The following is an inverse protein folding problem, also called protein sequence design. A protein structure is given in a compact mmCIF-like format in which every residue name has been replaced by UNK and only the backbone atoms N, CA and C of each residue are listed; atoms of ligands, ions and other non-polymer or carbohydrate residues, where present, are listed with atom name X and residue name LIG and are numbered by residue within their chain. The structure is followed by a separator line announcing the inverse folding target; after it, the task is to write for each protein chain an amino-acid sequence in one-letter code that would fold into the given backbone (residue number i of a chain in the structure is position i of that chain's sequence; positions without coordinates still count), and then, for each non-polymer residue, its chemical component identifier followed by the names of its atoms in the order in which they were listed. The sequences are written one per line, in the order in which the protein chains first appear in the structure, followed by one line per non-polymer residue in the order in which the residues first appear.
data_IF_882540250517
#
_entry.id   IF_882540250517
#
_cell.length_a   1.000
_cell.length_b   1.000
_cell.length_c   1.000
_cell.angle_alpha   90.00
_cell.angle_beta   90.00
_cell.angle_gamma   90.00
#
_symmetry.space_group_name_H-M   'P 1'
#
loop_
_entity.id
_entity.type
_entity.pdbx_description
1 polymer ?
#
# COMPACT_ATOMS: atom_id res chain seq x y z
N UNK A 1 -6.25 22.52 -51.55
CA UNK A 1 -6.90 21.35 -50.40
C UNK A 1 -6.23 20.54 -50.06
N UNK A 2 -4.61 20.40 -50.95
CA UNK A 2 -3.78 18.52 -50.70
C UNK A 2 -3.24 18.92 -49.13
N UNK A 3 -3.09 20.85 -49.17
CA UNK A 3 -1.70 20.99 -47.85
C UNK A 3 -2.90 21.08 -46.81
N UNK A 4 -4.31 21.14 -46.81
CA UNK A 4 -4.75 21.18 -45.14
C UNK A 4 -5.02 19.83 -44.66
N UNK A 5 -5.10 18.95 -45.77
CA UNK A 5 -5.26 17.27 -45.37
C UNK A 5 -3.74 17.14 -44.74
N UNK A 6 -3.37 17.48 -45.62
CA UNK A 6 -1.61 17.19 -45.30
C UNK A 6 -1.13 17.73 -43.22
N UNK A 7 -1.67 18.83 -42.98
CA UNK A 7 -1.18 18.98 -41.74
C UNK A 7 -2.40 18.41 -41.05
N UNK A 8 -3.68 18.27 -41.19
CA UNK A 8 -4.50 17.14 -40.58
C UNK A 8 -4.41 16.34 -40.40
N UNK A 9 -3.35 15.35 -41.06
CA UNK A 9 -3.29 14.11 -40.76
C UNK A 9 -1.52 14.30 -39.79
N UNK A 10 -0.57 15.10 -40.07
CA UNK A 10 0.58 15.12 -39.12
C UNK A 10 0.17 15.37 -37.68
N UNK A 11 -1.22 16.49 -37.45
CA UNK A 11 -1.52 16.81 -36.16
C UNK A 11 -2.24 15.49 -35.86
N UNK A 12 -3.10 14.74 -36.39
CA UNK A 12 -3.63 13.59 -35.53
C UNK A 12 -1.87 12.16 -35.26
N UNK A 13 -1.28 12.56 -36.40
CA UNK A 13 0.09 11.56 -35.69
C UNK A 13 0.58 12.08 -34.48
N UNK A 14 0.77 13.36 -34.54
CA UNK A 14 1.80 13.96 -33.04
C UNK A 14 0.72 13.84 -32.08
N UNK A 15 -0.20 14.23 -31.90
CA UNK A 15 -1.61 14.46 -30.98
C UNK A 15 -1.99 12.75 -30.50
N UNK A 16 -2.13 11.49 -31.39
CA UNK A 16 -2.32 10.51 -31.08
C UNK A 16 -1.07 9.59 -30.10
N UNK A 17 0.36 10.30 -30.51
CA UNK A 17 1.62 9.98 -30.02
C UNK A 17 1.61 10.40 -28.53
N UNK A 18 0.99 11.32 -27.99
CA UNK A 18 1.04 11.92 -26.74
C UNK A 18 0.16 11.27 -25.73
N UNK A 19 -0.90 10.68 -26.33
CA UNK A 19 -2.27 9.88 -25.57
C UNK A 19 -1.21 8.49 -24.77
N UNK A 20 -0.43 8.38 -25.21
CA UNK A 20 -0.15 7.10 -25.08
C UNK A 20 1.41 7.29 -23.83
N UNK A 21 2.04 8.16 -23.90
CA UNK A 21 3.04 8.55 -22.26
C UNK A 21 1.91 9.08 -21.14
N UNK A 22 1.04 9.38 -21.24
CA UNK A 22 0.08 10.10 -20.25
C UNK A 22 -0.36 9.12 -19.12
N UNK A 23 -0.62 8.06 -19.96
CA UNK A 23 -1.64 6.59 -19.10
C UNK A 23 -1.15 6.06 -18.19
N UNK A 24 0.71 6.14 -18.14
CA UNK A 24 1.73 5.73 -17.18
C UNK A 24 1.71 7.02 -16.06
N UNK A 25 0.90 8.16 -16.01
CA UNK A 25 1.01 8.87 -14.48
C UNK A 25 0.13 8.27 -13.97
N UNK A 26 -1.28 8.19 -14.28
CA UNK A 26 -2.24 8.21 -13.32
C UNK A 26 -2.40 6.69 -12.61
N UNK A 27 -1.69 5.72 -13.15
CA UNK A 27 -1.52 3.88 -12.89
C UNK A 27 -0.91 4.44 -11.26
N UNK A 28 0.08 5.43 -10.80
CA UNK A 28 0.78 5.55 -9.51
C UNK A 28 0.51 6.82 -8.59
N UNK A 29 -0.65 6.56 -8.92
CA UNK A 29 -1.34 7.63 -7.88
C UNK A 29 -1.79 7.49 -6.36
N UNK A 30 -1.71 6.36 -6.06
CA UNK A 30 -1.75 5.30 -4.99
C UNK A 30 -1.00 4.44 -4.47
N UNK A 31 0.27 4.16 -5.19
CA UNK A 31 1.39 3.07 -4.88
C UNK A 31 2.70 4.22 -4.86
N UNK A 32 2.94 4.15 -3.27
CA UNK A 32 4.38 4.83 -2.88
C UNK A 32 5.14 3.75 -2.20
N UNK A 33 4.96 2.72 -1.89
CA UNK A 33 6.10 1.39 -1.74
C UNK A 33 5.46 0.30 -2.30
N UNK A 34 6.29 -0.63 -2.31
CA UNK A 34 6.43 -1.49 -2.69
C UNK A 34 6.45 -2.98 -1.34
N UNK A 35 5.14 -3.77 -1.20
CA UNK A 35 5.35 -4.63 -0.18
C UNK A 35 5.30 -5.91 -0.77
N UNK A 36 6.23 -7.03 -0.40
CA UNK A 36 6.00 -8.05 -1.08
C UNK A 36 5.68 -7.71 -2.54
N UNK A 37 4.76 -8.58 -3.11
CA UNK A 37 4.17 -8.53 -4.30
C UNK A 37 2.88 -7.29 -4.30
N UNK A 38 2.98 -6.63 -3.28
CA UNK A 38 1.74 -5.64 -3.02
C UNK A 38 2.14 -3.95 -2.82
N UNK A 39 1.10 -2.88 -3.71
CA UNK A 39 1.46 -1.64 -3.71
C UNK A 39 0.81 -1.09 -2.11
N UNK A 40 1.64 -0.62 -1.52
CA UNK A 40 1.66 0.27 0.06
C UNK A 40 1.48 2.11 -0.66
N UNK A 41 0.66 2.69 0.73
CA UNK A 41 1.00 4.01 0.54
C UNK A 41 1.95 4.58 1.37
N UNK A 42 2.68 5.86 1.32
CA UNK A 42 3.49 6.69 2.20
C UNK A 42 3.17 6.01 3.41
N UNK A 43 2.55 6.43 3.91
CA UNK A 43 1.68 6.52 5.14
C UNK A 43 2.19 5.42 5.55
N UNK A 44 1.80 4.06 4.95
CA UNK A 44 1.82 2.63 5.44
C UNK A 44 3.34 2.12 5.43
N UNK A 45 3.43 1.17 6.67
CA UNK A 45 4.57 0.53 6.91
C UNK A 45 4.60 -1.11 6.26
N UNK A 46 5.41 -1.64 5.41
CA UNK A 46 5.70 -2.52 5.18
C UNK A 46 5.94 -3.98 6.45
N UNK A 47 4.83 -4.76 6.43
CA UNK A 47 4.98 -5.68 7.40
C UNK A 47 4.45 -7.03 6.40
N UNK A 48 6.00 -7.67 6.42
CA UNK A 48 5.82 -8.70 5.29
C UNK A 48 5.67 -8.78 4.29
N UNK A 49 4.78 -9.22 3.71
CA UNK A 49 4.16 -9.33 1.94
C UNK A 49 2.72 -8.24 2.27
N UNK A 50 2.58 -7.59 2.93
CA UNK A 50 1.30 -6.78 2.93
C UNK A 50 1.43 -5.14 3.69
N UNK A 51 0.58 -4.04 3.56
CA UNK A 51 0.72 -2.68 4.13
C UNK A 51 -0.44 -2.78 5.84
N UNK A 52 0.31 -2.32 6.44
CA UNK A 52 0.18 -1.64 8.06
C UNK A 52 -0.46 -0.45 7.89
N UNK A 53 -1.56 -0.04 8.23
CA UNK A 53 -1.41 1.07 8.44
C UNK A 53 -0.92 2.33 9.25
N UNK A 54 -0.62 3.54 8.74
CA UNK A 54 0.04 4.59 10.16
C UNK A 54 0.32 4.00 11.42
N UNK A 55 -1.01 3.82 11.95
CA UNK A 55 -0.90 4.00 13.30
C UNK A 55 -0.91 2.33 14.02
N UNK A 56 -0.71 1.59 13.33
CA UNK A 56 -0.58 -0.12 13.19
C UNK A 56 0.99 -0.01 13.51
N UNK A 57 1.70 -1.20 13.68
CA UNK A 57 3.05 -1.92 13.72
C UNK A 57 3.24 -3.29 13.54
N UNK A 58 4.15 -3.66 12.59
CA UNK A 58 4.48 -4.68 12.70
C UNK A 58 4.70 -5.85 13.54
N UNK A 59 3.89 -7.21 13.67
CA UNK A 59 4.05 -8.08 14.85
C UNK A 59 4.32 -9.44 13.71
N UNK A 60 5.79 -10.06 13.41
CA UNK A 60 5.97 -10.72 12.60
C UNK A 60 5.69 -9.89 11.22
N UNK A 61 4.55 -11.16 10.38
CA UNK A 61 4.03 -10.23 8.94
C UNK A 61 2.78 -10.15 9.08
N UNK A 62 2.25 -9.79 10.45
CA UNK A 62 0.54 -9.03 10.79
C UNK A 62 1.25 -7.49 11.17
N UNK A 63 0.03 -6.66 11.27
CA UNK A 63 -0.42 -5.47 11.57
C UNK A 63 -1.10 -5.76 13.14
N UNK A 64 -0.79 -4.97 13.89
CA UNK A 64 -0.97 -4.86 14.92
C UNK A 64 -1.76 -3.13 15.31
N UNK A 65 -3.00 -3.61 15.77
CA UNK A 65 -3.13 -1.87 15.72
C UNK A 65 -2.28 -1.18 17.70
N UNK A 66 -2.57 0.36 17.43
CA UNK A 66 -2.07 0.71 18.73
C UNK A 66 -2.32 0.76 19.73
N UNK A 67 -3.32 0.26 20.01
CA UNK A 67 -3.87 -0.06 21.56
C UNK A 67 -3.44 -1.77 21.72
N UNK A 68 -2.67 -2.30 20.84
CA UNK A 68 -2.42 -4.22 20.85
C UNK A 68 -1.14 -3.88 21.01
N UNK A 69 -0.51 -5.05 21.73
CA UNK A 69 0.33 -5.69 22.46
C UNK A 69 1.18 -6.65 21.21
N UNK A 70 2.35 -6.61 21.38
CA UNK A 70 3.31 -7.74 20.14
C UNK A 70 3.46 -8.58 21.01
N UNK A 71 3.30 -9.82 20.75
CA UNK A 71 3.34 -11.30 21.38
C UNK A 71 3.50 -12.32 20.72
N UNK A 72 4.99 -12.54 20.55
CA UNK A 72 5.42 -13.34 18.95
C UNK A 72 4.91 -12.59 17.84
N UNK A 73 4.49 -13.30 17.32
CA UNK A 73 4.00 -13.40 15.71
C UNK A 73 2.07 -12.66 15.64
N UNK A 74 1.68 -12.79 17.33
CA UNK A 74 0.45 -11.95 17.44
C UNK A 74 -0.03 -10.37 18.18
N UNK A 75 -1.25 -10.01 17.70
CA UNK A 75 -1.26 -9.00 18.58
C UNK A 75 -2.24 -9.32 19.62
N UNK A 76 -1.79 -8.68 20.50
CA UNK A 76 -2.88 -9.07 21.76
C UNK A 76 -3.68 -7.68 22.37
N UNK A 77 -4.70 -7.72 22.86
CA UNK A 77 -5.92 -6.64 22.95
C UNK A 77 -5.07 -5.90 24.20
N UNK A 78 -5.69 -4.41 24.12
CA UNK A 78 -5.45 -3.64 25.14
C UNK A 78 -5.45 -4.37 26.85
N UNK A 79 -5.93 -5.36 27.07
CA UNK A 79 -6.22 -5.94 28.77
C UNK A 79 -5.57 -7.26 28.36
N UNK A 80 -4.76 -7.73 27.93
CA UNK A 80 -4.03 -8.57 27.74
C UNK A 80 -2.71 -8.41 27.61
N UNK A 81 -1.63 -9.40 27.80
CA UNK A 81 -0.02 -9.07 28.08
C UNK A 81 -0.09 -10.58 27.19
N UNK A 82 1.61 -10.39 27.31
CA UNK A 82 2.13 -11.54 26.86
C UNK A 82 2.69 -12.60 27.35
N UNK A 83 2.19 -13.75 27.79
CA UNK A 83 2.77 -14.91 27.97
C UNK A 83 3.71 -15.62 27.26
N UNK A 84 5.03 -15.33 27.05
CA UNK A 84 6.24 -15.43 26.46
C UNK A 84 5.12 -15.34 24.71
N UNK A 85 4.92 -16.09 24.21
CA UNK A 85 4.81 -15.75 22.60
C UNK A 85 2.99 -16.37 22.51
N UNK A 86 2.38 -15.94 23.89
CA UNK A 86 0.97 -15.82 23.20
C UNK A 86 0.34 -14.62 24.31
N UNK A 87 -1.21 -14.87 23.87
CA UNK A 87 -1.81 -13.38 24.54
C UNK A 87 -2.22 -14.02 26.17
N UNK A 88 -1.98 -13.45 26.95
CA UNK A 88 -2.56 -13.80 28.27
C UNK A 88 -3.55 -12.85 28.98
N UNK A 89 -4.98 -13.28 29.40
CA UNK A 89 -5.81 -12.57 30.39
C UNK A 89 -5.53 -12.64 31.55
N UNK A 90 -5.48 -11.61 32.64
CA UNK A 90 -5.73 -12.09 34.17
C UNK A 90 -7.74 -12.25 34.49
N UNK A 91 -7.07 -13.53 34.45
CA UNK A 91 -8.14 -14.26 34.90
C UNK A 91 -8.54 -13.46 36.19
N UNK A 92 -9.55 -12.97 36.67
CA UNK A 92 -10.04 -12.62 37.92
C UNK A 92 -10.65 -13.64 38.67
N UNK A 93 -10.02 -14.14 39.14
CA UNK A 93 -10.26 -15.29 40.18
C UNK A 93 -11.07 -14.59 41.19
#
# INVERSE_FOLDING_TARGET
MKNFVLILVLGILIFGNFASAIDLKWKRAGCEQICGNGCCLLTQICCGNGCCGPSQKCCGNGCCGPSQKCCGNGCCGPTEFCCGNACCTIMQT
#
